data_IF_181576624520
#
_entry.id   IF_181576624520
#
_cell.length_a   1.000
_cell.length_b   1.000
_cell.length_c   1.000
_cell.angle_alpha   90.00
_cell.angle_beta   90.00
_cell.angle_gamma   90.00
#
_symmetry.space_group_name_H-M   'P 1'
#
loop_
_entity.id
_entity.type
_entity.pdbx_description
1 polymer ?
#
# COMPACT_ATOMS: atom_id res chain seq x y z
N UNK A 1 -29.02 0.94 -19.45
CA UNK A 1 -28.61 2.18 -18.89
C UNK A 1 -26.77 1.53 -18.26
N UNK A 2 -26.12 1.40 -19.25
CA UNK A 2 -24.57 1.12 -18.77
C UNK A 2 -24.06 2.51 -17.85
N UNK A 3 -23.94 1.92 -16.56
CA UNK A 3 -23.01 2.97 -16.11
C UNK A 3 -22.23 2.94 -16.08
N UNK A 4 -21.35 4.12 -16.31
CA UNK A 4 -19.62 4.36 -16.72
C UNK A 4 -19.26 4.17 -15.13
N UNK A 5 -18.12 3.13 -15.25
CA UNK A 5 -17.44 2.61 -14.30
C UNK A 5 -15.97 3.17 -14.65
N UNK A 6 -15.85 3.56 -13.26
CA UNK A 6 -14.91 4.54 -12.89
C UNK A 6 -13.19 3.58 -12.46
N UNK A 7 -11.95 3.56 -13.48
CA UNK A 7 -10.95 2.87 -13.05
C UNK A 7 -10.75 2.81 -12.11
N UNK A 8 -9.71 1.77 -11.24
CA UNK A 8 -8.79 1.57 -10.41
C UNK A 8 -7.42 1.80 -10.43
N UNK A 9 -6.86 2.17 -9.70
CA UNK A 9 -5.24 2.91 -9.53
C UNK A 9 -4.45 1.92 -8.56
N UNK A 10 -3.75 1.03 -8.88
CA UNK A 10 -2.68 0.90 -7.66
C UNK A 10 -1.53 1.49 -6.84
N UNK A 11 -1.61 1.35 -5.94
CA UNK A 11 -0.70 2.14 -5.27
C UNK A 11 0.22 1.24 -4.28
N UNK A 12 1.52 0.54 -5.26
CA UNK A 12 2.00 -0.66 -4.19
C UNK A 12 3.71 -0.77 -4.28
N UNK A 13 3.78 -1.70 -3.78
CA UNK A 13 5.31 -1.80 -2.57
C UNK A 13 5.62 -3.14 -3.34
N UNK A 14 6.71 -3.41 -3.17
CA UNK A 14 6.97 -4.79 -2.88
C UNK A 14 7.59 -5.05 -1.51
N UNK A 15 7.52 -5.74 -0.65
CA UNK A 15 7.81 -6.13 0.50
C UNK A 15 9.05 -6.95 0.66
N UNK A 16 9.81 -6.85 1.93
CA UNK A 16 11.05 -7.75 2.05
C UNK A 16 10.49 -9.61 1.57
N UNK A 17 9.74 -9.77 1.83
CA UNK A 17 9.52 -11.65 1.22
C UNK A 17 9.27 -11.74 -0.10
N UNK A 18 9.33 -10.06 -1.03
CA UNK A 18 8.92 -10.33 -2.38
C UNK A 18 7.37 -10.29 -2.84
N UNK A 19 6.67 -9.77 -1.93
CA UNK A 19 5.44 -10.01 -2.20
C UNK A 19 4.91 -8.32 -2.57
N UNK A 20 4.50 -8.02 -3.85
CA UNK A 20 3.80 -6.65 -4.10
C UNK A 20 2.22 -6.40 -3.31
N UNK A 21 2.16 -5.59 -2.45
CA UNK A 21 1.29 -5.01 -1.78
C UNK A 21 0.81 -3.83 -1.96
N UNK A 22 -0.61 -3.05 -1.51
CA UNK A 22 -0.60 -2.19 -1.86
C UNK A 22 -2.35 -1.63 -1.66
N UNK A 23 -2.98 -0.83 -2.33
CA UNK A 23 -4.31 -0.38 -2.03
C UNK A 23 -4.55 0.36 -3.11
N UNK A 24 -5.65 0.13 -3.58
CA UNK A 24 -6.30 0.36 -5.08
C UNK A 24 -6.95 1.17 -4.27
N UNK A 25 -7.26 2.83 -5.30
CA UNK A 25 -7.86 3.90 -5.57
C UNK A 25 -9.08 4.62 -6.63
N UNK A 26 -9.44 4.99 -6.59
CA UNK A 26 -10.28 5.55 -7.82
C UNK A 26 -8.87 6.45 -8.84
N UNK A 27 -9.28 6.27 -9.73
CA UNK A 27 -8.58 7.27 -11.10
C UNK A 27 -8.50 8.63 -10.45
N UNK A 28 -9.61 9.10 -10.72
CA UNK A 28 -9.66 10.76 -9.76
C UNK A 28 -9.28 11.00 -8.61
N UNK A 29 -8.82 10.31 -7.72
CA UNK A 29 -7.59 9.76 -6.86
C UNK A 29 -6.58 9.74 -6.57
N UNK A 30 -6.24 9.82 -7.77
CA UNK A 30 -4.38 9.26 -8.15
C UNK A 30 -3.74 10.71 -8.13
N UNK A 31 -3.84 11.68 -8.04
CA UNK A 31 -3.18 12.66 -8.06
C UNK A 31 -3.13 13.49 -6.29
N UNK A 32 -4.21 13.08 -5.97
CA UNK A 32 -4.28 13.61 -4.55
C UNK A 32 -3.51 12.37 -3.58
N UNK A 33 -3.63 10.65 -4.50
CA UNK A 33 -2.81 10.18 -3.61
C UNK A 33 -1.64 10.15 -3.66
N UNK A 34 -1.06 10.29 -4.58
CA UNK A 34 0.47 10.93 -4.82
C UNK A 34 0.88 11.45 -4.32
N UNK A 35 -0.06 12.88 -3.92
CA UNK A 35 0.73 13.95 -2.87
C UNK A 35 0.78 13.52 -1.65
N UNK A 36 -0.17 12.37 -1.01
CA UNK A 36 -0.72 12.43 0.56
C UNK A 36 0.26 10.61 1.04
N UNK A 37 0.08 10.07 0.44
CA UNK A 37 0.26 8.34 0.37
C UNK A 37 -0.79 7.69 1.06
N UNK A 38 -0.97 6.75 0.63
CA UNK A 38 -1.83 5.83 2.00
C UNK A 38 -1.78 5.30 2.57
N UNK A 39 -2.79 4.89 3.49
CA UNK A 39 -2.19 4.40 4.91
C UNK A 39 -1.65 2.87 4.97
N UNK A 40 -0.89 2.82 5.48
CA UNK A 40 0.04 1.09 5.30
C UNK A 40 0.58 1.08 6.95
N UNK A 41 0.44 -0.42 7.42
CA UNK A 41 1.01 -0.74 8.65
C UNK A 41 2.42 -1.42 8.50
N UNK A 42 3.21 -0.65 9.54
CA UNK A 42 5.01 -1.32 9.26
C UNK A 42 5.04 -2.39 9.52
N UNK A 43 4.53 -3.08 10.24
CA UNK A 43 4.29 -4.52 10.27
C UNK A 43 4.24 -5.32 9.40
N UNK A 44 3.61 -5.19 8.29
CA UNK A 44 3.53 -5.60 7.10
C UNK A 44 5.09 -6.04 6.31
N UNK A 45 5.82 -5.28 6.64
CA UNK A 45 7.36 -5.42 6.65
C UNK A 45 7.81 -6.62 6.98
N UNK A 46 7.28 -6.99 8.38
CA UNK A 46 7.61 -8.64 9.04
C UNK A 46 6.82 -9.54 8.97
N UNK A 47 6.19 -9.58 7.61
CA UNK A 47 5.37 -10.48 6.85
C UNK A 47 6.24 -11.60 6.31
N UNK A 48 6.05 -12.97 6.62
CA UNK A 48 6.48 -14.05 5.93
C UNK A 48 6.06 -14.01 4.43
N UNK A 49 6.46 -15.12 3.32
CA UNK A 49 5.92 -15.40 2.21
C UNK A 49 4.96 -16.51 2.73
N UNK A 50 4.63 -16.69 3.51
CA UNK A 50 3.41 -17.82 4.25
C UNK A 50 2.50 -16.64 5.09
N UNK A 51 2.58 -15.74 4.74
CA UNK A 51 1.23 -15.14 5.60
C UNK A 51 0.88 -14.27 6.51
N UNK A 52 2.32 -15.27 7.84
CA UNK A 52 2.08 -14.84 8.85
C UNK A 52 3.58 -13.80 9.58
N UNK A 53 3.14 -13.26 10.55
CA UNK A 53 4.04 -11.87 10.86
C UNK A 53 4.93 -12.72 12.12
N UNK A 54 6.16 -12.15 11.83
CA UNK A 54 7.56 -12.92 12.57
C UNK A 54 7.71 -12.27 14.01
N UNK A 55 7.84 -13.39 15.20
CA UNK A 55 7.51 -13.08 16.38
C UNK A 55 9.31 -13.00 16.70
N UNK A 56 10.13 -12.32 17.36
CA UNK A 56 9.41 -11.07 17.55
C UNK A 56 9.05 -9.73 16.74
N UNK A 57 8.09 -9.31 16.75
CA UNK A 57 7.99 -8.38 15.74
C UNK A 57 9.06 -6.85 15.83
N UNK A 58 9.73 -6.14 15.09
CA UNK A 58 10.53 -5.26 15.72
C UNK A 58 9.72 -4.20 15.40
N UNK A 59 8.81 -4.05 14.51
CA UNK A 59 7.95 -2.63 14.64
C UNK A 59 7.04 -2.35 15.58
N UNK A 60 6.02 -3.37 16.30
CA UNK A 60 5.23 -3.31 17.25
C UNK A 60 4.20 -2.26 17.11
N UNK A 61 3.30 -1.46 17.48
CA UNK A 61 2.42 -0.38 17.27
C UNK A 61 2.62 0.47 18.03
N UNK A 62 4.03 0.71 16.78
CA UNK A 62 4.65 2.38 16.83
C UNK A 62 3.74 3.35 15.59
N UNK A 63 2.63 2.98 15.58
CA UNK A 63 2.16 3.80 14.35
C UNK A 63 2.04 3.26 12.91
N UNK A 64 1.14 3.93 11.97
CA UNK A 64 0.87 3.64 10.65
C UNK A 64 1.87 4.78 9.50
N UNK A 65 2.50 3.99 8.84
CA UNK A 65 3.09 4.90 7.90
C UNK A 65 2.46 5.06 6.97
N UNK A 66 2.89 5.83 5.66
CA UNK A 66 2.27 6.27 4.27
C UNK A 66 3.10 5.80 3.37
N UNK A 67 2.21 5.02 2.49
CA UNK A 67 2.67 4.45 1.56
C UNK A 67 2.48 5.34 -0.06
N UNK A 68 3.86 6.04 -0.73
CA UNK A 68 4.03 6.83 -1.20
C UNK A 68 3.93 6.63 -2.71
N UNK A 69 3.22 6.69 -3.43
CA UNK A 69 3.85 6.56 -5.19
C UNK A 69 4.84 7.51 -5.65
N UNK A 70 6.17 7.06 -6.04
CA UNK A 70 7.19 8.31 -6.67
C UNK A 70 5.94 8.22 -8.61
N UNK A 71 5.90 9.83 -8.31
CA UNK A 71 5.93 10.35 -9.19
C UNK A 71 6.94 10.82 -10.64
N UNK A 72 6.99 9.97 -11.18
CA UNK A 72 8.28 10.08 -12.48
C UNK A 72 8.22 11.27 -12.83
N UNK A 73 8.69 12.49 -12.56
CA UNK A 73 9.40 13.88 -13.38
C UNK A 73 9.88 14.01 -14.60
#
# INVERSE_FOLDING_TARGET
MTSTVEPLVAVVTTDLSAITRGRFVTEGKLQKTAATGVGWLQANLSMTPFNSIVDPNPWGSSGDLRLRSEERR
#
